data_IF_139037026397
#
_entry.id   IF_139037026397
#
_cell.length_a   1.000
_cell.length_b   1.000
_cell.length_c   1.000
_cell.angle_alpha   90.00
_cell.angle_beta   90.00
_cell.angle_gamma   90.00
#
_symmetry.space_group_name_H-M   'P 1'
#
loop_
_entity.id
_entity.type
_entity.pdbx_description
1 polymer ?
#
# COMPACT_ATOMS: atom_id res chain seq x y z
N UNK A 1 -37.68 -68.65 -18.74
CA UNK A 1 -36.85 -68.19 -19.53
C UNK A 1 -36.09 -66.53 -18.72
N UNK A 2 -35.46 -66.67 -17.99
CA UNK A 2 -35.03 -66.17 -16.76
C UNK A 2 -34.53 -64.39 -17.53
N UNK A 3 -34.97 -63.14 -17.67
CA UNK A 3 -34.56 -61.90 -17.40
C UNK A 3 -34.05 -61.47 -16.74
N UNK A 4 -32.91 -61.21 -15.92
CA UNK A 4 -32.58 -60.14 -15.11
C UNK A 4 -32.42 -58.92 -15.94
N UNK A 5 -32.68 -57.96 -15.35
CA UNK A 5 -32.83 -56.59 -15.50
C UNK A 5 -31.46 -56.22 -14.21
N UNK A 6 -30.59 -55.21 -15.04
CA UNK A 6 -29.28 -54.95 -14.33
C UNK A 6 -29.76 -53.22 -14.23
N UNK A 7 -29.90 -52.87 -12.92
CA UNK A 7 -30.08 -51.59 -12.52
C UNK A 7 -28.89 -51.17 -11.87
N UNK A 8 -28.03 -50.03 -13.17
CA UNK A 8 -26.68 -49.58 -12.51
C UNK A 8 -27.19 -48.27 -11.62
N UNK A 9 -27.45 -47.64 -10.29
CA UNK A 9 -27.28 -47.01 -9.88
C UNK A 9 -26.27 -46.30 -9.57
N UNK A 10 -25.99 -44.63 -10.46
CA UNK A 10 -24.98 -43.90 -10.35
C UNK A 10 -25.09 -42.98 -8.91
N UNK A 11 -24.67 -43.31 -8.47
CA UNK A 11 -24.03 -42.17 -6.97
C UNK A 11 -23.47 -41.44 -7.37
N UNK A 12 -24.60 -39.96 -7.59
CA UNK A 12 -23.76 -38.43 -8.02
C UNK A 12 -23.35 -38.13 -6.43
N UNK A 13 -21.67 -38.21 -6.02
CA UNK A 13 -20.94 -37.75 -5.14
C UNK A 13 -20.82 -36.00 -5.15
N UNK A 14 -21.69 -35.76 -4.27
CA UNK A 14 -21.94 -33.88 -3.52
C UNK A 14 -20.52 -33.73 -3.65
N UNK A 15 -19.41 -33.43 -4.31
CA UNK A 15 -18.20 -32.94 -3.81
C UNK A 15 -18.64 -31.25 -2.87
N UNK A 16 -18.67 -31.15 -1.99
CA UNK A 16 -18.43 -30.13 -1.33
C UNK A 16 -17.38 -29.42 -0.94
N UNK A 17 -17.25 -28.29 -2.00
CA UNK A 17 -16.00 -28.07 -2.41
C UNK A 17 -16.31 -26.14 -0.68
N UNK A 18 -15.33 -26.87 0.25
CA UNK A 18 -15.07 -26.13 1.37
C UNK A 18 -14.64 -24.69 0.48
N UNK A 19 -15.20 -23.58 0.17
CA UNK A 19 -14.57 -22.31 -0.66
C UNK A 19 -13.52 -22.25 0.92
N UNK A 20 -12.66 -22.25 1.71
CA UNK A 20 -11.36 -21.86 2.83
C UNK A 20 -11.35 -20.45 2.75
N UNK A 21 -12.26 -19.57 3.05
CA UNK A 21 -11.99 -18.01 3.05
C UNK A 21 -10.58 -17.85 3.64
N UNK A 22 -9.43 -17.84 2.93
CA UNK A 22 -8.14 -17.14 3.78
C UNK A 22 -8.70 -16.20 4.43
N UNK A 23 -8.24 -16.68 5.74
CA UNK A 23 -8.25 -15.37 6.82
C UNK A 23 -7.50 -14.68 6.80
N UNK A 24 -7.49 -13.50 5.48
CA UNK A 24 -6.81 -12.50 5.00
C UNK A 24 -6.16 -11.76 5.95
N UNK A 25 -4.83 -11.63 5.56
CA UNK A 25 -4.41 -10.52 7.21
C UNK A 25 -5.00 -9.16 6.07
N UNK A 26 -5.53 -7.97 6.66
CA UNK A 26 -5.57 -7.09 6.57
C UNK A 26 -4.34 -6.42 6.12
N UNK A 27 -4.46 -5.74 4.76
CA UNK A 27 -3.41 -4.93 4.07
C UNK A 27 -3.88 -3.27 4.56
N UNK A 28 -2.53 -2.56 4.97
CA UNK A 28 -2.83 -1.33 5.27
C UNK A 28 -1.86 0.04 4.14
N UNK A 29 -2.94 0.55 4.05
CA UNK A 29 -2.30 1.70 2.93
C UNK A 29 -2.65 3.34 3.79
N UNK A 30 -1.25 3.81 3.37
CA UNK A 30 -1.21 5.50 3.27
C UNK A 30 -1.73 6.13 1.63
N UNK A 31 -2.82 6.68 1.50
CA UNK A 31 -3.66 7.36 0.34
C UNK A 31 -3.45 8.59 0.24
N UNK A 32 -2.91 8.94 -0.60
CA UNK A 32 -3.10 10.45 -1.05
C UNK A 32 -4.06 11.00 -1.55
N UNK A 33 -4.58 11.97 -2.02
CA UNK A 33 -5.37 12.62 -2.96
C UNK A 33 -5.38 14.29 -2.93
N UNK A 34 -5.30 15.10 -4.20
CA UNK A 34 -5.48 16.07 -3.97
C UNK A 34 -7.20 16.94 -3.46
N UNK A 35 -6.68 18.22 -3.37
CA UNK A 35 -8.23 18.84 -2.56
C UNK A 35 -9.89 18.74 -3.23
N UNK A 36 -9.09 18.10 -4.92
CA UNK A 36 -10.89 18.17 -5.38
C UNK A 36 -11.23 16.33 -4.88
N UNK A 37 -10.50 15.90 -4.36
CA UNK A 37 -10.74 14.05 -3.96
C UNK A 37 -10.16 13.42 -4.88
N UNK A 38 -9.46 14.12 -6.21
CA UNK A 38 -8.77 12.80 -7.16
C UNK A 38 -7.59 12.45 -6.89
N UNK A 39 -7.14 11.14 -7.08
CA UNK A 39 -6.25 10.05 -6.38
C UNK A 39 -4.79 10.76 -6.85
N UNK A 40 -3.94 10.49 -5.88
CA UNK A 40 -2.40 10.85 -6.54
C UNK A 40 -1.11 9.76 -6.42
N UNK A 41 -1.58 8.73 -5.21
CA UNK A 41 -1.01 7.74 -4.94
C UNK A 41 -1.07 7.37 -3.70
N UNK A 42 -0.24 6.28 -3.22
CA UNK A 42 -0.78 5.38 -2.46
C UNK A 42 0.77 4.40 -2.04
N UNK A 43 0.90 4.25 -0.39
CA UNK A 43 1.95 3.62 -0.03
C UNK A 43 1.61 2.14 0.68
N UNK A 44 2.05 1.46 0.75
CA UNK A 44 1.32 0.32 1.73
C UNK A 44 2.69 0.54 2.97
N UNK A 45 1.80 -0.15 3.70
CA UNK A 45 2.76 0.21 5.36
C UNK A 45 2.30 -1.52 6.14
N UNK A 46 3.13 -1.83 7.04
CA UNK A 46 2.92 -3.28 7.22
C UNK A 46 2.74 -3.58 8.45
N UNK A 47 1.78 -4.13 9.26
CA UNK A 47 1.72 -4.05 10.72
C UNK A 47 2.53 -5.27 11.60
N UNK A 48 3.50 -5.60 11.50
CA UNK A 48 4.95 -6.30 11.33
C UNK A 48 6.33 -5.85 11.24
N UNK A 49 7.87 -6.08 11.91
CA UNK A 49 8.53 -5.48 11.27
C UNK A 49 9.27 -6.17 10.11
N UNK A 50 10.09 -5.50 9.33
CA UNK A 50 10.32 -6.00 8.23
C UNK A 50 12.00 -5.16 8.15
N UNK A 51 12.60 -6.42 7.43
CA UNK A 51 14.28 -5.47 7.60
C UNK A 51 14.52 -4.50 6.33
N UNK A 52 14.52 -3.05 6.91
CA UNK A 52 14.84 -1.88 6.47
C UNK A 52 13.17 -0.80 6.16
N UNK A 53 12.31 -1.31 7.16
CA UNK A 53 11.55 -0.62 7.88
C UNK A 53 11.62 -0.53 8.97
N UNK A 54 11.22 1.03 9.61
CA UNK A 54 11.01 1.62 10.97
C UNK A 54 9.79 1.70 11.58
N UNK A 55 9.58 1.63 12.83
CA UNK A 55 8.65 1.56 13.68
C UNK A 55 7.98 3.43 13.68
N UNK A 56 6.75 3.40 12.65
CA UNK A 56 6.51 4.94 13.12
C UNK A 56 4.82 4.94 13.23
N UNK A 57 4.32 6.05 14.61
CA UNK A 57 3.06 6.24 14.51
C UNK A 57 2.01 7.06 13.99
N UNK A 58 1.15 6.31 13.76
CA UNK A 58 -0.19 6.84 12.96
C UNK A 58 -1.00 6.80 13.69
N UNK A 59 -1.81 8.09 13.86
CA UNK A 59 -3.07 8.25 14.90
C UNK A 59 -3.27 6.95 16.11
N UNK A 60 -2.40 6.86 16.88
CA UNK A 60 -2.84 5.91 18.15
C UNK A 60 -2.16 4.69 17.36
N UNK A 61 -1.59 4.07 16.25
CA UNK A 61 -1.23 2.86 15.80
C UNK A 61 0.18 2.53 15.34
N UNK A 62 0.73 1.76 15.42
CA UNK A 62 2.18 1.66 15.50
C UNK A 62 2.36 0.71 13.72
N UNK A 63 2.88 1.35 12.89
CA UNK A 63 2.88 0.63 11.79
C UNK A 63 4.53 0.51 11.44
N UNK A 64 5.33 -0.30 10.68
CA UNK A 64 6.71 -0.30 10.16
C UNK A 64 6.51 0.56 8.75
N UNK A 65 7.29 1.05 8.73
CA UNK A 65 7.22 1.83 6.96
C UNK A 65 8.58 2.05 6.54
N UNK A 66 9.03 2.58 5.60
CA UNK A 66 10.54 3.03 4.75
C UNK A 66 10.45 4.45 5.11
N UNK A 67 11.69 4.81 5.10
CA UNK A 67 11.85 6.05 5.46
C UNK A 67 11.18 7.65 4.02
N UNK A 68 11.19 6.47 2.93
CA UNK A 68 10.91 7.31 1.66
C UNK A 68 8.75 7.23 1.37
N UNK A 69 8.75 5.87 2.89
CA UNK A 69 6.97 6.49 2.42
C UNK A 69 6.92 7.64 3.46
N UNK A 70 7.60 7.70 4.81
CA UNK A 70 7.80 8.54 5.59
C UNK A 70 8.02 10.51 4.78
N UNK A 71 9.03 10.15 3.96
CA UNK A 71 9.14 11.27 3.19
C UNK A 71 8.40 11.59 2.23
N UNK A 72 7.45 10.74 1.41
CA UNK A 72 6.34 11.02 0.78
C UNK A 72 5.16 11.74 1.01
N UNK A 73 5.14 11.01 2.58
CA UNK A 73 3.63 11.71 3.33
C UNK A 73 4.32 12.99 3.50
N UNK A 74 5.46 13.35 4.12
CA UNK A 74 5.69 14.95 4.32
C UNK A 74 5.67 15.62 3.23
N UNK A 75 6.09 15.07 1.75
CA UNK A 75 5.72 16.05 0.85
C UNK A 75 4.67 16.11 0.14
N UNK A 76 3.26 15.10 0.42
CA UNK A 76 2.00 15.27 0.06
C UNK A 76 1.04 16.05 1.69
N UNK A 77 1.66 16.31 2.73
CA UNK A 77 1.62 17.32 3.46
C UNK A 77 1.53 18.64 3.46
N UNK A 78 2.80 18.65 3.01
CA UNK A 78 3.28 20.04 2.51
C UNK A 78 2.74 20.57 1.29
N UNK A 79 2.61 19.63 -0.11
CA UNK A 79 1.54 19.89 -1.24
C UNK A 79 0.46 20.38 -0.77
N UNK A 80 -0.22 20.08 0.54
CA UNK A 80 -1.82 20.34 0.57
C UNK A 80 -2.26 19.40 0.23
N UNK A 81 -2.15 18.11 0.01
CA UNK A 81 -2.68 17.13 -0.75
C UNK A 81 -3.40 16.73 0.93
N UNK A 82 -4.53 15.65 1.01
CA UNK A 82 -5.45 14.80 2.06
C UNK A 82 -4.79 13.44 1.79
N UNK A 83 -4.36 12.82 3.13
CA UNK A 83 -3.95 11.69 3.37
C UNK A 83 -5.12 10.75 3.94
N UNK A 84 -5.00 9.66 3.85
CA UNK A 84 -5.70 8.59 4.64
C UNK A 84 -5.39 7.38 4.98
N UNK A 85 -5.22 6.99 5.97
CA UNK A 85 -4.48 5.80 6.34
C UNK A 85 -6.30 4.78 6.05
N UNK A 86 -5.66 3.81 5.25
CA UNK A 86 -6.65 2.81 5.11
C UNK A 86 -6.41 1.41 5.24
N UNK A 87 -7.61 0.52 5.88
CA UNK A 87 -7.46 -0.65 5.85
C UNK A 87 -8.24 -1.53 4.79
N UNK A 88 -7.66 -2.52 4.18
CA UNK A 88 -8.35 -3.61 2.85
C UNK A 88 -8.35 -4.57 3.55
N UNK A 89 -9.21 -5.13 3.72
CA UNK A 89 -10.04 -6.61 4.22
C UNK A 89 -10.07 -7.21 2.69
N UNK A 90 -9.62 -7.17 1.59
CA UNK A 90 -10.11 -7.50 0.59
C UNK A 90 -11.16 -7.36 -0.10
N UNK A 91 -12.29 -7.73 0.53
CA UNK A 91 -13.66 -6.78 -0.06
C UNK A 91 -14.25 -5.92 0.47
N UNK A 92 -13.34 -5.04 1.66
CA UNK A 92 -14.12 -3.48 2.35
C UNK A 92 -12.70 -2.75 2.36
N UNK A 93 -12.85 -1.62 1.69
CA UNK A 93 -11.62 -0.58 2.60
C UNK A 93 -12.62 0.68 3.44
N UNK A 94 -11.83 0.69 4.52
CA UNK A 94 -12.52 1.50 5.51
C UNK A 94 -10.99 2.48 6.02
N UNK A 95 -11.01 3.75 6.12
CA UNK A 95 -10.56 4.37 6.67
C UNK A 95 -10.48 4.50 7.80
N UNK A 96 -9.16 4.28 8.63
CA UNK A 96 -8.46 4.20 10.10
C UNK A 96 -8.37 5.18 10.28
N UNK A 97 -7.43 6.33 9.60
CA UNK A 97 -7.37 7.73 10.11
C UNK A 97 -7.36 8.66 8.63
N UNK A 98 -7.74 9.74 9.03
CA UNK A 98 -7.52 11.11 8.41
C UNK A 98 -6.63 12.37 8.91
N UNK A 99 -6.68 12.31 10.13
CA UNK A 99 -5.45 13.51 10.45
C UNK A 99 -4.27 13.10 9.90
N UNK A 100 -4.06 13.97 9.07
CA UNK A 100 -2.19 13.55 8.32
C UNK A 100 -1.44 14.73 9.27
N UNK A 101 -1.96 15.39 10.32
CA UNK A 101 -1.09 16.26 11.18
C UNK A 101 -0.92 15.21 12.04
N UNK A 102 -1.14 13.79 12.68
CA UNK A 102 -0.77 13.11 13.02
C UNK A 102 0.13 11.77 12.74
N UNK A 103 0.43 11.89 11.59
CA UNK A 103 1.53 10.99 11.01
C UNK A 103 2.79 11.00 11.07
N UNK A 104 3.55 10.35 11.28
CA UNK A 104 4.97 10.40 11.63
C UNK A 104 6.00 11.08 10.40
N UNK A 105 6.79 11.69 10.78
CA UNK A 105 7.66 12.86 10.59
C UNK A 105 9.07 11.87 10.15
N UNK A 106 9.75 12.18 9.24
CA UNK A 106 11.57 11.35 9.56
C UNK A 106 12.01 11.57 10.70
N UNK A 107 11.89 12.75 11.58
CA UNK A 107 12.72 12.95 12.43
C UNK A 107 12.06 12.04 13.84
N UNK A 108 10.73 11.68 13.55
CA UNK A 108 10.17 10.51 14.34
C UNK A 108 10.86 8.74 14.17
N UNK A 109 11.21 8.65 13.15
CA UNK A 109 12.07 7.27 13.00
C UNK A 109 13.09 7.04 13.61
N UNK A 110 13.53 7.30 14.43
CA UNK A 110 15.03 7.48 15.30
C UNK A 110 16.24 7.36 14.16
N UNK A 111 16.41 7.94 13.27
CA UNK A 111 17.49 7.85 12.59
C UNK A 111 18.36 8.73 12.88
N UNK A 112 19.84 8.33 12.51
CA UNK A 112 21.12 9.28 12.84
C UNK A 112 20.75 10.57 11.98
N UNK A 113 21.24 12.08 12.26
CA UNK A 113 21.18 13.14 11.75
C UNK A 113 21.62 12.90 10.37
N UNK A 114 22.91 12.43 9.99
CA UNK A 114 23.61 11.61 9.05
C UNK A 114 22.50 11.11 8.21
N UNK A 115 22.05 10.54 8.28
CA UNK A 115 20.74 9.50 7.36
C UNK A 115 20.22 9.97 7.13
N UNK A 116 18.76 10.97 7.80
CA UNK A 116 18.36 11.67 7.59
C UNK A 116 18.52 12.73 6.44
N UNK A 117 19.99 13.70 6.56
CA UNK A 117 20.26 14.44 5.41
C UNK A 117 20.00 13.77 4.73
N UNK A 118 20.91 12.77 4.20
CA UNK A 118 21.05 11.86 2.84
C UNK A 118 19.77 11.53 2.78
N UNK A 119 18.43 11.05 2.62
CA UNK A 119 17.03 10.91 2.63
C UNK A 119 17.03 11.97 1.95
N UNK A 120 17.27 12.92 2.39
CA UNK A 120 16.34 14.60 2.13
C UNK A 120 17.09 14.85 0.43
N UNK A 121 18.15 14.56 1.07
CA UNK A 121 19.17 14.94 -0.52
C UNK A 121 19.14 14.38 -1.60
N UNK A 122 18.80 12.74 -1.55
CA UNK A 122 18.89 12.15 -2.01
C UNK A 122 17.62 12.06 -3.29
N UNK A 123 16.48 13.05 -2.44
CA UNK A 123 14.87 13.34 -2.93
C UNK A 123 14.88 14.92 -3.67
N UNK A 124 16.08 15.72 -3.40
CA UNK A 124 15.97 16.86 -4.22
C UNK A 124 16.06 16.76 -5.92
N UNK A 125 15.57 17.58 -6.31
CA UNK A 125 15.43 17.76 -7.58
C UNK A 125 16.85 18.04 -7.90
N UNK A 126 17.75 18.57 -7.20
CA UNK A 126 18.79 18.61 -7.85
C UNK A 126 20.02 16.65 -8.16
N UNK A 127 19.79 16.05 -7.18
CA UNK A 127 19.79 15.17 -6.93
C UNK A 127 19.73 13.78 -7.91
N UNK A 128 18.16 14.20 -8.57
CA UNK A 128 17.27 13.39 -9.64
C UNK A 128 18.54 12.95 -10.64
N UNK A 129 18.84 12.36 -11.10
CA UNK A 129 19.60 11.97 -12.21
C UNK A 129 18.52 11.28 -13.13
N UNK A 130 18.45 12.12 -14.88
CA UNK A 130 17.80 11.21 -15.78
C UNK A 130 17.58 9.70 -15.75
N UNK A 131 16.11 9.90 -15.27
CA UNK A 131 15.74 8.01 -15.21
C UNK A 131 15.35 8.02 -16.71
N UNK A 132 15.70 6.35 -17.70
CA UNK A 132 15.53 6.39 -18.67
C UNK A 132 13.97 6.41 -18.80
N UNK A 133 12.89 6.20 -17.61
CA UNK A 133 11.52 6.23 -17.93
C UNK A 133 11.04 7.48 -18.22
N UNK A 134 11.85 8.16 -17.74
CA UNK A 134 11.84 10.02 -17.81
C UNK A 134 12.06 10.11 -19.57
N UNK A 135 13.03 10.07 -20.09
CA UNK A 135 13.17 9.89 -21.40
C UNK A 135 12.44 9.75 -21.96
N UNK A 136 12.12 8.17 -22.04
CA UNK A 136 10.84 7.33 -22.58
C UNK A 136 9.73 8.57 -22.77
N UNK A 137 9.00 8.40 -21.62
CA UNK A 137 7.64 9.48 -21.22
C UNK A 137 7.98 11.01 -22.59
N UNK A 138 9.26 11.71 -22.47
CA UNK A 138 9.50 12.83 -23.26
C UNK A 138 9.41 12.29 -24.08
N UNK A 139 9.74 11.09 -24.93
CA UNK A 139 9.83 10.94 -26.48
C UNK A 139 7.98 10.62 -26.73
N UNK A 140 7.18 10.26 -26.42
CA UNK A 140 6.04 9.89 -26.50
C UNK A 140 5.03 11.57 -26.22
N UNK A 141 5.48 12.71 -25.58
CA UNK A 141 5.10 13.48 -25.90
C UNK A 141 4.86 14.68 -27.08
N UNK A 142 5.58 14.09 -27.99
CA UNK A 142 5.58 15.13 -28.93
C UNK A 142 4.42 14.60 -30.13
N UNK A 143 3.74 13.17 -30.51
CA UNK A 143 2.57 12.97 -30.52
C UNK A 143 1.42 13.03 -29.99
N UNK A 144 0.70 13.73 -30.53
CA UNK A 144 -0.21 14.89 -29.83
C UNK A 144 -1.51 14.11 -31.17
#
# INVERSE_FOLDING_TARGET
MKRSIAVMVITFGSSVLLSGHALGQSDYYIRSHYTNGSFTGFHEILTAPKKGYHAALYCDRTFWVTSNTVLWTEQQTAAGNDLFLEENDGDNRRVICSDKDAFATLDDLGLKRLELKAIREKDSPQAAKPSRIRTIRDAFKQYK
#
